data_IF_731210212302
#
_entry.id   IF_731210212302
#
_cell.length_a   1.000
_cell.length_b   1.000
_cell.length_c   1.000
_cell.angle_alpha   90.00
_cell.angle_beta   90.00
_cell.angle_gamma   90.00
#
_symmetry.space_group_name_H-M   'P 1'
#
loop_
_entity.id
_entity.type
_entity.pdbx_description
1 polymer ?
#
# COMPACT_ATOMS: atom_id res chain seq x y z
N UNK A 1 5.59 -17.39 3.09
CA UNK A 1 6.20 -18.86 2.34
C UNK A 1 7.31 -18.97 1.56
N UNK A 2 8.48 -19.61 1.68
CA UNK A 2 9.45 -19.73 1.37
C UNK A 2 9.47 -20.25 -1.10
N UNK A 3 10.05 -19.15 -1.42
CA UNK A 3 9.74 -19.12 -3.14
C UNK A 3 8.14 -18.50 -3.60
N UNK A 4 7.50 -18.44 -2.12
CA UNK A 4 6.26 -17.71 -3.13
C UNK A 4 6.13 -16.68 -4.12
N UNK A 5 5.31 -16.70 -5.22
CA UNK A 5 5.10 -15.98 -5.96
C UNK A 5 4.14 -15.14 -6.44
N UNK A 6 3.91 -14.14 -6.37
CA UNK A 6 2.69 -13.27 -6.76
C UNK A 6 3.09 -12.48 -8.52
N UNK A 7 2.02 -12.54 -9.17
CA UNK A 7 2.13 -12.32 -10.62
C UNK A 7 2.93 -13.54 -11.74
N UNK A 8 3.10 -12.97 -12.98
CA UNK A 8 2.47 -11.83 -13.45
C UNK A 8 1.43 -11.19 -13.45
N UNK A 9 1.40 -9.82 -12.96
CA UNK A 9 -0.32 -9.35 -12.51
C UNK A 9 -0.48 -8.01 -13.00
N UNK A 10 -1.44 -7.54 -13.07
CA UNK A 10 -1.80 -6.48 -13.72
C UNK A 10 -2.42 -5.52 -12.56
N UNK A 11 -3.20 -4.54 -11.56
CA UNK A 11 -3.92 -4.42 -10.80
C UNK A 11 -4.31 -2.89 -11.12
N UNK A 12 -5.53 -3.04 -11.03
CA UNK A 12 -6.36 -1.60 -10.86
C UNK A 12 -6.63 -0.63 -10.20
N UNK A 13 -5.44 -0.84 -9.37
CA UNK A 13 -5.07 0.12 -8.04
C UNK A 13 -3.69 0.22 -7.07
N UNK A 14 -3.22 1.29 -7.11
CA UNK A 14 -2.21 1.70 -6.31
C UNK A 14 -2.09 1.03 -5.16
N UNK A 15 -0.48 0.24 -4.97
CA UNK A 15 -0.16 -1.02 -4.08
C UNK A 15 1.14 -0.31 -3.64
N UNK A 16 1.34 -0.14 -2.08
CA UNK A 16 2.76 -0.42 -1.82
C UNK A 16 2.94 -1.24 -1.01
N UNK A 17 4.30 -1.70 -0.81
CA UNK A 17 4.54 -2.46 0.09
C UNK A 17 5.74 -2.40 0.97
N UNK A 18 5.94 -2.69 2.26
CA UNK A 18 6.73 -2.50 2.92
C UNK A 18 7.88 -3.72 3.70
N UNK A 19 8.67 -3.86 3.50
CA UNK A 19 9.22 -5.21 4.09
C UNK A 19 9.44 -5.14 5.55
N UNK A 20 9.08 -6.04 6.13
CA UNK A 20 9.49 -5.80 7.86
C UNK A 20 10.82 -7.19 8.31
N UNK A 21 10.70 -8.03 7.53
CA UNK A 21 12.31 -8.97 7.46
C UNK A 21 12.08 -9.51 6.68
N UNK A 22 12.94 -10.24 6.24
CA UNK A 22 13.95 -11.75 5.16
C UNK A 22 13.77 -10.54 4.11
N UNK A 23 13.77 -11.17 2.87
CA UNK A 23 14.62 -10.65 1.48
C UNK A 23 13.30 -11.30 0.33
N UNK A 24 13.22 -10.91 -0.75
CA UNK A 24 12.66 -11.09 -2.11
C UNK A 24 12.96 -10.22 -3.41
N UNK A 25 12.28 -10.67 -4.19
CA UNK A 25 12.50 -9.88 -5.61
C UNK A 25 11.17 -9.13 -5.72
N UNK A 26 11.39 -8.21 -6.58
CA UNK A 26 10.17 -7.36 -6.73
C UNK A 26 10.66 -7.24 -8.26
N UNK A 27 9.76 -7.46 -9.67
CA UNK A 27 10.02 -7.42 -10.88
C UNK A 27 8.74 -6.32 -11.62
N UNK A 28 9.65 -5.66 -12.75
CA UNK A 28 8.84 -4.96 -13.18
C UNK A 28 9.13 -5.10 -14.58
N UNK A 29 8.61 -4.60 -15.78
CA UNK A 29 8.42 -4.42 -17.38
C UNK A 29 10.10 -3.84 -17.06
N UNK A 30 10.74 -3.15 -16.39
CA UNK A 30 11.75 -2.45 -17.02
C UNK A 30 13.08 -3.09 -16.43
N UNK A 31 12.21 -3.86 -14.99
CA UNK A 31 13.57 -3.74 -13.77
C UNK A 31 13.59 -5.26 -12.94
N UNK A 32 14.72 -5.44 -12.26
CA UNK A 32 14.37 -6.70 -10.89
C UNK A 32 15.21 -5.61 -10.22
N UNK A 33 14.35 -5.73 -8.90
CA UNK A 33 14.67 -5.56 -7.56
C UNK A 33 15.05 -6.61 -6.85
N UNK A 34 15.99 -6.65 -5.75
CA UNK A 34 15.93 -7.66 -4.60
C UNK A 34 16.24 -6.68 -3.69
N UNK A 35 15.33 -6.62 -2.95
CA UNK A 35 14.54 -6.45 -1.90
C UNK A 35 14.93 -7.02 -0.69
N UNK A 36 14.80 -5.90 0.87
CA UNK A 36 14.87 -6.51 1.87
C UNK A 36 14.23 -5.86 3.10
N UNK A 37 14.48 -6.16 4.53
CA UNK A 37 14.01 -5.36 5.24
C UNK A 37 14.38 -3.69 5.39
N UNK A 38 13.32 -3.18 6.01
CA UNK A 38 13.56 -1.75 5.59
C UNK A 38 13.12 -0.70 4.53
N UNK A 39 12.99 -1.71 3.50
CA UNK A 39 12.62 -1.06 2.02
C UNK A 39 11.15 -2.02 1.69
N UNK A 40 10.93 -0.88 0.48
CA UNK A 40 9.31 -1.35 -0.04
C UNK A 40 9.43 -0.88 -1.36
N UNK A 41 7.85 -0.80 -2.02
CA UNK A 41 7.93 -0.98 -3.43
C UNK A 41 6.48 -0.13 -3.51
N UNK A 42 6.11 0.44 -4.53
CA UNK A 42 5.01 1.17 -5.02
C UNK A 42 4.67 0.27 -6.98
N UNK A 43 3.43 -0.05 -6.54
CA UNK A 43 2.85 -0.91 -7.59
C UNK A 43 2.04 0.08 -8.25
N UNK A 44 2.27 0.69 -9.50
CA UNK A 44 0.98 1.16 -9.86
C UNK A 44 -0.07 0.72 -10.92
N UNK A 45 -1.79 0.95 -11.07
CA UNK A 45 -2.75 0.72 -11.88
C UNK A 45 -1.78 0.79 -13.37
N UNK A 46 -2.28 -0.42 -13.82
CA UNK A 46 -2.05 -0.89 -15.37
C UNK A 46 -0.57 -1.49 -15.45
N UNK A 47 -0.17 -1.38 -13.87
CA UNK A 47 2.01 -1.89 -14.18
C UNK A 47 1.90 -3.39 -14.45
N UNK A 48 2.12 -4.37 -15.00
CA UNK A 48 2.43 -5.44 -14.70
C UNK A 48 3.91 -5.91 -14.23
N UNK A 49 3.72 -6.61 -12.60
CA UNK A 49 4.65 -7.08 -11.74
C UNK A 49 4.22 -7.96 -11.59
N UNK A 50 5.60 -8.78 -11.12
CA UNK A 50 6.43 -10.10 -9.70
C UNK A 50 6.47 -9.47 -8.89
N UNK A 51 5.80 -10.11 -8.05
CA UNK A 51 7.40 -10.49 -6.38
C UNK A 51 7.51 -11.89 -6.02
N UNK A 52 8.70 -12.19 -5.67
CA UNK A 52 8.83 -13.59 -5.51
C UNK A 52 9.62 -13.61 -4.01
N UNK A 53 9.33 -14.22 -3.01
CA UNK A 53 9.61 -14.25 -1.80
C UNK A 53 11.12 -15.29 -1.79
N UNK A 54 12.08 -14.54 -0.94
CA UNK A 54 13.41 -15.61 -1.20
C UNK A 54 13.23 -17.16 -0.85
N UNK A 55 14.56 -17.75 -1.55
CA UNK A 55 14.28 -19.39 -0.91
C UNK A 55 14.35 -19.72 0.61
N UNK A 56 15.82 -18.58 0.99
CA UNK A 56 16.07 -19.50 2.37
C UNK A 56 15.67 -18.00 3.26
N UNK A 57 15.23 -16.76 2.98
CA UNK A 57 14.97 -16.12 3.72
C UNK A 57 13.75 -15.02 3.25
N UNK A 58 13.18 -15.67 3.18
CA UNK A 58 11.13 -15.32 2.50
C UNK A 58 11.00 -13.98 3.63
N UNK A 59 10.65 -13.04 2.68
CA UNK A 59 10.03 -11.62 3.43
C UNK A 59 8.90 -11.87 4.03
N UNK A 60 8.89 -11.33 5.53
CA UNK A 60 7.20 -10.73 5.65
C UNK A 60 6.91 -9.02 5.50
N UNK A 61 5.94 -9.02 5.02
CA UNK A 61 5.49 -7.90 4.61
C UNK A 61 4.20 -7.11 4.92
N UNK A 62 4.09 -6.06 4.84
CA UNK A 62 2.73 -5.24 5.26
C UNK A 62 2.46 -4.43 3.86
N UNK A 63 1.43 -4.56 3.45
CA UNK A 63 1.05 -3.43 2.00
C UNK A 63 -0.43 -3.16 2.37
N UNK A 64 -0.37 -1.94 1.32
CA UNK A 64 -1.98 -0.89 1.62
C UNK A 64 -2.24 -0.46 0.00
N UNK A 65 -3.16 -1.21 -0.12
CA UNK A 65 -4.32 -0.76 -1.56
C UNK A 65 -4.98 -0.04 -1.57
N UNK A 66 -4.57 1.14 -2.32
CA UNK A 66 -5.88 1.79 -2.20
C UNK A 66 -5.80 2.88 -4.04
N UNK A 67 -6.95 3.32 -4.32
CA UNK A 67 -7.60 3.65 -5.54
C UNK A 67 -8.69 5.07 -5.04
N UNK A 68 -8.94 5.73 -6.13
CA UNK A 68 -10.04 6.74 -6.49
C UNK A 68 -9.52 8.13 -6.84
N UNK A 69 -10.34 9.01 -6.91
CA UNK A 69 -10.02 10.35 -7.40
C UNK A 69 -9.19 11.22 -6.78
N UNK A 70 -8.47 10.67 -5.61
CA UNK A 70 -7.47 11.28 -5.12
C UNK A 70 -6.05 10.41 -4.88
N UNK A 71 -6.38 9.45 -5.30
CA UNK A 71 -4.80 8.22 -5.76
C UNK A 71 -3.48 8.58 -5.76
N UNK A 72 -4.12 9.10 -7.45
CA UNK A 72 -3.21 9.78 -7.83
C UNK A 72 -2.31 11.48 -7.42
N UNK A 73 -3.24 11.96 -6.96
CA UNK A 73 -2.63 13.85 -6.32
C UNK A 73 -2.06 13.23 -5.32
N UNK A 74 -2.50 11.95 -4.03
CA UNK A 74 -1.34 11.40 -3.26
C UNK A 74 0.03 11.11 -3.54
N UNK A 75 -0.02 9.97 -4.47
CA UNK A 75 1.28 9.75 -4.67
C UNK A 75 1.89 10.85 -5.39
N UNK A 76 1.46 11.46 -6.52
CA UNK A 76 2.25 12.55 -6.55
C UNK A 76 3.11 13.70 -6.12
N UNK A 77 2.62 13.37 -4.56
CA UNK A 77 3.23 14.09 -3.38
C UNK A 77 4.23 13.41 -2.98
N UNK A 78 4.56 12.49 -3.31
CA UNK A 78 5.98 11.08 -2.98
C UNK A 78 6.63 11.10 -3.93
N UNK A 79 8.24 11.12 -3.53
CA UNK A 79 9.33 10.69 -4.39
C UNK A 79 9.06 9.29 -4.82
N UNK A 80 7.71 8.73 -5.34
CA UNK A 80 7.88 7.66 -6.00
C UNK A 80 6.38 7.49 -7.08
N UNK A 81 7.11 6.94 -7.96
CA UNK A 81 6.74 6.71 -9.26
C UNK A 81 7.29 4.83 -9.89
N UNK A 82 6.61 4.76 -11.49
CA UNK A 82 6.95 3.79 -11.95
C UNK A 82 8.19 3.69 -12.06
N UNK A 83 9.01 4.43 -12.61
CA UNK A 83 10.43 4.58 -12.73
C UNK A 83 11.37 4.67 -11.59
N UNK A 84 10.97 5.12 -10.77
CA UNK A 84 11.43 4.96 -9.20
C UNK A 84 10.54 4.06 -8.07
N UNK A 85 10.60 3.05 -8.38
CA UNK A 85 9.41 2.69 -7.51
C UNK A 85 9.90 2.33 -6.12
N UNK A 86 11.10 1.93 -6.00
CA UNK A 86 11.61 1.55 -4.85
C UNK A 86 11.82 2.05 -3.24
N UNK A 87 11.53 2.52 -2.43
CA UNK A 87 11.81 3.47 -1.07
C UNK A 87 12.61 2.79 -0.28
N UNK A 88 12.92 3.15 0.83
CA UNK A 88 13.83 2.99 2.00
C UNK A 88 13.20 3.65 3.08
N UNK A 89 12.69 3.25 4.02
CA UNK A 89 12.56 3.32 5.76
C UNK A 89 13.38 2.75 6.70
N UNK A 90 14.14 4.25 7.20
CA UNK A 90 15.27 3.69 8.35
C UNK A 90 14.11 3.65 9.65
N UNK A 91 12.71 3.67 9.42
CA UNK A 91 12.25 4.35 11.01
C UNK A 91 10.73 3.43 10.35
N UNK A 92 10.33 2.29 10.53
CA UNK A 92 8.71 1.56 10.26
C UNK A 92 7.59 2.53 11.07
N UNK A 93 7.50 3.49 12.28
CA UNK A 93 7.04 4.36 12.54
C UNK A 93 6.86 5.16 11.73
N UNK A 94 7.35 5.67 10.75
CA UNK A 94 6.95 6.26 9.44
C UNK A 94 6.43 6.05 8.65
N UNK A 95 6.25 4.21 8.59
CA UNK A 95 5.41 4.00 7.45
C UNK A 95 3.71 4.26 8.14
N UNK A 96 3.77 3.89 9.42
CA UNK A 96 2.34 3.63 10.32
C UNK A 96 1.80 5.34 10.48
N UNK A 97 2.95 6.37 10.49
CA UNK A 97 2.43 7.80 10.20
C UNK A 97 2.31 8.32 9.17
N UNK A 98 2.45 7.29 8.05
CA UNK A 98 2.22 7.46 6.32
C UNK A 98 0.84 7.11 6.38
N UNK A 99 0.13 6.16 7.00
CA UNK A 99 -0.69 5.39 6.59
C UNK A 99 -1.86 6.23 7.61
N UNK A 100 -1.60 6.65 9.00
CA UNK A 100 -2.36 7.42 9.51
C UNK A 100 -2.50 9.23 9.23
N UNK A 101 -1.83 9.58 8.67
CA UNK A 101 -1.71 10.82 7.95
C UNK A 101 -2.77 10.49 6.57
N UNK A 102 -2.72 9.56 5.77
CA UNK A 102 -3.36 8.84 4.82
C UNK A 102 -4.78 8.97 5.56
N UNK A 103 -5.46 8.11 6.78
CA UNK A 103 -6.19 8.32 7.14
C UNK A 103 -6.52 9.25 7.65
N UNK A 104 -6.16 10.38 8.18
CA UNK A 104 -6.81 11.46 8.80
C UNK A 104 -7.12 12.14 7.80
N UNK A 105 -5.60 12.69 6.14
CA UNK A 105 -6.36 13.26 5.44
C UNK A 105 -7.83 12.81 4.68
N UNK A 106 -7.96 11.14 4.38
CA UNK A 106 -9.09 10.66 4.37
C UNK A 106 -10.40 11.09 4.66
N UNK A 107 -9.87 10.98 5.95
CA UNK A 107 -11.03 11.46 7.12
C UNK A 107 -11.72 13.11 7.29
N UNK A 108 -10.55 13.67 7.25
CA UNK A 108 -11.04 14.88 7.16
C UNK A 108 -11.69 15.85 5.52
N UNK A 109 -10.86 15.12 4.47
CA UNK A 109 -11.64 15.13 3.15
C UNK A 109 -13.02 14.84 2.89
N UNK A 110 -13.35 13.18 3.35
CA UNK A 110 -14.52 12.79 3.14
C UNK A 110 -15.45 14.12 4.60
N UNK A 111 -15.35 14.39 5.72
CA UNK A 111 -15.82 15.08 6.62
C UNK A 111 -16.08 16.20 5.79
N UNK A 112 -14.87 16.61 4.93
CA UNK A 112 -15.19 18.46 3.86
C UNK A 112 -16.14 17.69 2.76
N UNK A 113 -15.84 16.67 2.67
CA UNK A 113 -16.98 16.30 1.16
C UNK A 113 -18.57 16.16 2.25
N UNK A 114 -18.45 15.82 3.40
CA UNK A 114 -19.91 15.52 3.85
C UNK A 114 -20.50 16.69 4.10
N UNK A 115 -19.51 17.59 5.00
CA UNK A 115 -19.96 19.30 4.95
C UNK A 115 -20.25 19.62 3.76
N UNK A 116 -20.14 19.67 2.53
CA UNK A 116 -20.49 19.91 1.15
C UNK A 116 -21.62 19.04 1.13
N UNK A 117 -21.96 18.06 1.21
CA UNK A 117 -22.72 17.23 0.80
C UNK A 117 -23.82 16.74 1.65
N UNK A 118 -23.40 17.47 3.01
CA UNK A 118 -25.30 17.67 3.99
C UNK A 118 -26.07 19.06 3.60
N UNK A 119 -25.57 19.05 2.03
CA UNK A 119 -27.30 19.55 1.37
C UNK A 119 -28.16 18.54 0.73
N UNK A 120 -27.48 17.41 0.64
CA UNK A 120 -28.44 16.02 0.08
C UNK A 120 -28.33 14.74 0.30
N UNK A 121 -28.74 13.99 1.00
CA UNK A 121 -28.37 12.52 0.69
C UNK A 121 -27.16 11.71 1.46
N UNK A 122 -27.36 10.11 1.69
CA UNK A 122 -27.35 9.78 3.09
C UNK A 122 -27.15 8.12 2.85
N UNK A 123 -26.31 8.02 1.72
CA UNK A 123 -26.22 6.56 1.15
C UNK A 123 -24.86 5.49 1.53
N UNK A 124 -23.82 6.16 1.83
CA UNK A 124 -22.77 5.49 1.52
C UNK A 124 -22.00 5.00 2.76
N UNK A 125 -21.78 4.39 3.71
CA UNK A 125 -21.73 3.83 5.10
C UNK A 125 -21.07 2.36 4.87
N UNK A 126 -21.53 1.83 3.69
CA UNK A 126 -21.09 0.34 4.15
C UNK A 126 -19.55 0.04 3.45
N UNK A 127 -18.51 0.96 3.20
CA UNK A 127 -17.35 0.87 2.97
C UNK A 127 -16.36 0.99 4.00
N UNK A 128 -16.68 1.59 4.61
CA UNK A 128 -15.85 1.90 6.42
C UNK A 128 -15.62 0.84 7.19
N UNK A 129 -16.82 0.29 7.12
CA UNK A 129 -16.97 -1.06 8.19
C UNK A 129 -15.89 -2.15 7.64
N UNK A 130 -15.60 -2.66 6.43
CA UNK A 130 -14.72 -3.47 6.45
C UNK A 130 -13.41 -3.23 6.55
N UNK A 131 -12.68 -2.13 6.78
CA UNK A 131 -11.69 -1.98 6.93
C UNK A 131 -11.66 -1.66 8.57
N UNK A 132 -12.37 -1.23 9.62
CA UNK A 132 -12.41 -0.82 10.87
C UNK A 132 -12.11 -2.51 11.58
N UNK A 133 -12.46 -3.40 10.76
CA UNK A 133 -12.16 -4.92 11.68
C UNK A 133 -10.65 -5.43 11.04
N UNK A 134 -10.39 -4.93 10.08
CA UNK A 134 -8.92 -5.27 9.89
C UNK A 134 -7.99 -4.45 10.86
N UNK A 135 -8.00 -3.65 11.59
CA UNK A 135 -7.35 -2.65 12.90
C UNK A 135 -7.97 -2.99 13.81
N UNK A 136 -9.26 -3.68 14.38
CA UNK A 136 -9.12 -3.98 15.65
C UNK A 136 -8.96 -5.56 15.77
N UNK A 137 -8.99 -6.29 14.64
CA UNK A 137 -8.47 -7.58 15.17
C UNK A 137 -7.44 -7.93 15.94
N UNK A 138 -7.11 -8.10 16.92
CA UNK A 138 -6.28 -8.03 18.02
C UNK A 138 -5.17 -9.75 17.91
N UNK A 139 -5.55 -10.10 16.34
CA UNK A 139 -4.53 -11.52 15.86
C UNK A 139 -3.69 -11.26 14.78
N UNK A 140 -2.25 -10.67 14.91
CA UNK A 140 -1.45 -9.88 14.47
C UNK A 140 0.35 -10.67 15.01
N UNK A 141 -0.21 -11.12 16.43
CA UNK A 141 0.76 -11.79 17.26
C UNK A 141 0.52 -12.97 17.52
N UNK A 142 0.13 -14.04 16.96
CA UNK A 142 0.92 -15.35 16.92
C UNK A 142 1.21 -16.05 15.60
#
# INVERSE_FOLDING_TARGET
>A
MSGHKYGPAVRPYYLIHYILAGSGTFKTDQSIYKLHAGQGFLIEPGQETTYIADKNTPWSYVWIGFSGNFADQLIQQIPLNQREPIFSLNDPKRLIELVNLSYHKLDILVLRFLMKMNSHHRKHRKYLVDMYSLLNSHDFFY
#
